data_IF_855485382241
#
_entry.id   IF_855485382241
#
_cell.length_a   1.000
_cell.length_b   1.000
_cell.length_c   1.000
_cell.angle_alpha   90.00
_cell.angle_beta   90.00
_cell.angle_gamma   90.00
#
_symmetry.space_group_name_H-M   'P 1'
#
loop_
_entity.id
_entity.type
_entity.pdbx_description
1 polymer ?
#
# COMPACT_ATOMS: atom_id res chain seq x y z
N UNK A 1 -3.23 10.97 14.85
CA UNK A 1 -3.85 11.77 13.44
C UNK A 1 -3.32 10.93 12.97
N UNK A 2 -4.19 10.10 12.07
CA UNK A 2 -4.16 9.03 10.42
C UNK A 2 -3.84 10.09 9.56
N UNK A 3 -3.11 10.75 8.96
CA UNK A 3 -3.01 11.12 7.63
C UNK A 3 -3.42 10.84 6.46
N UNK A 4 -4.92 10.94 6.24
CA UNK A 4 -5.80 9.95 5.06
C UNK A 4 -4.99 10.39 3.76
N UNK A 5 -4.83 9.87 2.67
CA UNK A 5 -4.46 10.36 1.14
C UNK A 5 -5.58 10.08 0.77
N UNK A 6 -5.63 11.07 -0.15
CA UNK A 6 -7.40 11.04 -0.75
C UNK A 6 -7.25 9.81 -2.04
N UNK A 7 -8.58 8.93 -1.55
CA UNK A 7 -9.14 8.23 -2.85
C UNK A 7 -8.80 8.71 -4.33
N UNK A 8 -8.30 8.17 -4.77
CA UNK A 8 -8.16 8.46 -5.61
C UNK A 8 -8.93 8.04 -7.17
N UNK A 9 -9.93 8.75 -7.12
CA UNK A 9 -11.28 8.18 -7.91
C UNK A 9 -11.41 7.94 -9.41
N UNK A 10 -10.06 7.78 -9.83
CA UNK A 10 -9.93 7.81 -11.02
C UNK A 10 -9.47 6.07 -11.40
N UNK A 11 -10.00 5.47 -12.05
CA UNK A 11 -9.83 3.98 -12.44
C UNK A 11 -9.33 3.02 -12.02
N UNK A 12 -9.70 2.89 -11.07
CA UNK A 12 -9.95 1.77 -9.99
C UNK A 12 -10.70 0.41 -10.73
N UNK A 13 -11.36 0.44 -11.64
CA UNK A 13 -12.56 -0.78 -12.29
C UNK A 13 -11.70 -0.90 -13.36
N UNK A 14 -10.23 -0.17 -14.15
CA UNK A 14 -9.47 -0.53 -14.93
C UNK A 14 -8.73 -1.78 -14.86
N UNK A 15 -8.10 -1.62 -13.91
CA UNK A 15 -6.83 -2.22 -13.02
C UNK A 15 -7.61 -3.45 -12.55
N UNK A 16 -9.00 -4.03 -12.42
CA UNK A 16 -9.49 -5.62 -12.39
C UNK A 16 -9.36 -6.30 -13.40
N UNK A 17 -8.49 -7.17 -13.77
CA UNK A 17 -8.49 -8.05 -15.19
C UNK A 17 -8.86 -9.28 -15.41
N UNK A 18 -9.45 -10.18 -14.39
CA UNK A 18 -10.12 -11.46 -14.03
C UNK A 18 -9.34 -12.52 -13.50
N UNK A 19 -10.10 -13.43 -13.09
CA UNK A 19 -9.23 -14.64 -12.07
C UNK A 19 -8.10 -14.99 -13.11
N UNK A 20 -6.96 -15.05 -12.70
CA UNK A 20 -6.21 -16.22 -12.80
C UNK A 20 -5.54 -17.22 -11.70
N UNK A 21 -6.11 -18.83 -12.77
CA UNK A 21 -5.87 -19.81 -11.63
C UNK A 21 -6.04 -19.72 -9.94
N UNK A 22 -7.75 -19.20 -9.43
CA UNK A 22 -8.28 -19.48 -8.55
C UNK A 22 -7.75 -18.29 -7.81
N UNK A 23 -6.78 -17.90 -7.67
CA UNK A 23 -6.46 -16.78 -6.90
C UNK A 23 -6.86 -15.61 -7.03
N UNK A 24 -7.29 -14.47 -6.42
CA UNK A 24 -7.48 -13.24 -5.75
C UNK A 24 -7.00 -12.41 -6.80
N UNK A 25 -7.77 -11.61 -7.36
CA UNK A 25 -7.08 -10.08 -7.71
C UNK A 25 -7.35 -8.91 -6.91
N UNK A 26 -6.38 -8.26 -6.06
CA UNK A 26 -6.58 -7.51 -5.45
C UNK A 26 -5.61 -5.73 -6.18
N UNK A 27 -6.39 -4.59 -5.06
CA UNK A 27 -5.60 -3.39 -5.83
C UNK A 27 -4.92 -2.65 -4.22
N UNK A 28 -4.15 -1.85 -4.52
CA UNK A 28 -3.62 -0.78 -3.34
C UNK A 28 -4.86 -0.07 -2.77
N UNK A 29 -5.47 -0.13 -2.25
CA UNK A 29 -6.43 0.89 -1.49
C UNK A 29 -5.86 2.07 -0.92
N UNK A 30 -4.55 1.91 0.20
CA UNK A 30 -3.81 2.92 1.03
C UNK A 30 -2.56 2.14 0.98
N UNK A 31 -2.46 3.30 1.53
CA UNK A 31 -0.51 3.74 2.20
C UNK A 31 -0.80 4.21 3.64
N UNK A 32 -1.37 3.43 4.61
CA UNK A 32 -1.14 4.23 6.30
C UNK A 32 -0.15 4.74 6.57
N UNK A 33 0.12 5.42 7.12
CA UNK A 33 1.71 6.10 8.01
C UNK A 33 0.86 5.93 10.18
N UNK A 34 2.06 5.17 10.33
CA UNK A 34 1.50 5.67 11.74
C UNK A 34 2.40 6.69 12.32
N UNK A 35 1.75 7.55 12.75
CA UNK A 35 2.54 8.84 13.09
C UNK A 35 2.86 8.68 14.49
N UNK A 36 2.73 7.64 15.38
CA UNK A 36 3.09 7.25 16.37
C UNK A 36 4.46 6.12 16.43
N UNK A 37 4.53 5.99 15.41
CA UNK A 37 5.34 4.58 15.19
C UNK A 37 5.85 4.89 13.87
N UNK A 38 7.36 4.44 13.66
CA UNK A 38 7.91 4.19 12.49
C UNK A 38 7.03 3.26 11.57
N UNK A 39 5.98 2.40 11.67
CA UNK A 39 5.19 1.48 10.93
C UNK A 39 4.72 1.87 9.83
N UNK A 40 4.72 1.53 8.57
CA UNK A 40 3.78 1.31 7.33
C UNK A 40 3.09 0.40 7.06
N UNK A 41 1.78 0.44 6.62
CA UNK A 41 1.34 -0.45 6.25
C UNK A 41 0.90 -0.28 4.88
N UNK A 42 1.11 -1.42 4.00
CA UNK A 42 0.09 -1.39 2.68
C UNK A 42 -1.13 -1.85 2.80
N UNK A 43 -2.11 -0.83 2.40
CA UNK A 43 -3.79 -2.08 2.61
C UNK A 43 -4.50 -2.28 0.99
N UNK A 44 -4.52 -3.76 1.05
CA UNK A 44 -4.93 -3.92 -0.46
C UNK A 44 -6.59 -4.37 -0.10
N UNK A 45 -6.92 -3.74 -1.24
CA UNK A 45 -8.69 -4.10 -1.67
C UNK A 45 -9.04 -5.55 -2.11
N UNK A 46 -9.85 -6.48 -2.43
CA UNK A 46 -10.14 -7.43 -3.28
C UNK A 46 -10.77 -6.47 -4.08
N UNK A 47 -10.80 -6.78 -5.58
CA UNK A 47 -11.49 -6.30 -6.75
C UNK A 47 -13.12 -6.59 -6.43
N UNK A 48 -13.98 -7.64 -6.54
CA UNK A 48 -14.91 -8.22 -6.84
C UNK A 48 -15.38 -8.71 -5.35
N UNK A 49 -15.40 -8.20 -4.46
CA UNK A 49 -15.11 -8.78 -2.82
C UNK A 49 -15.07 -7.44 -1.89
N UNK A 50 -15.42 -8.06 -0.17
CA UNK A 50 -15.35 -6.72 0.66
C UNK A 50 -13.99 -6.73 1.34
N UNK A 51 -12.95 -8.13 0.88
CA UNK A 51 -11.77 -8.29 2.18
C UNK A 51 -11.22 -7.01 1.31
N UNK A 52 -10.17 -7.08 2.39
CA UNK A 52 -8.47 -6.17 2.51
C UNK A 52 -7.49 -7.15 3.52
N UNK A 53 -6.40 -7.13 2.48
CA UNK A 53 -5.04 -7.56 3.71
C UNK A 53 -4.08 -6.25 3.65
N UNK A 54 -3.75 -6.53 5.06
CA UNK A 54 -2.68 -5.17 5.45
C UNK A 54 -1.41 -5.95 5.65
N UNK A 55 -0.54 -4.95 5.02
CA UNK A 55 0.85 -5.69 4.88
C UNK A 55 1.77 -4.70 5.76
N UNK A 56 2.37 -4.83 6.28
CA UNK A 56 3.33 -4.42 7.39
C UNK A 56 4.63 -3.99 5.98
N UNK A 57 4.90 -2.78 5.95
CA UNK A 57 6.52 -2.91 4.50
C UNK A 57 6.96 -1.77 5.61
N UNK A 58 8.35 -1.63 4.67
CA UNK A 58 9.49 -0.63 4.90
C UNK A 58 9.13 0.70 4.71
N UNK A 59 9.73 1.79 5.59
CA UNK A 59 9.24 3.44 4.88
C UNK A 59 9.68 3.65 3.34
N UNK A 60 10.74 2.74 2.52
CA UNK A 60 11.37 3.35 1.76
C UNK A 60 10.65 2.90 0.40
N UNK A 61 10.02 1.46 0.37
CA UNK A 61 8.78 1.05 -0.36
C UNK A 61 7.64 1.55 -0.11
N UNK A 62 6.90 2.19 0.80
CA UNK A 62 5.79 2.78 1.11
C UNK A 62 6.32 3.80 0.54
N UNK A 63 7.01 4.71 0.65
CA UNK A 63 7.35 6.00 0.26
C UNK A 63 7.41 5.47 -1.71
N UNK A 64 7.85 4.40 -2.27
CA UNK A 64 8.08 4.15 -3.23
C UNK A 64 6.46 4.62 -4.01
N UNK A 65 6.00 3.03 -3.00
CA UNK A 65 4.19 2.98 -3.61
C UNK A 65 3.32 4.37 -3.78
N UNK A 66 3.64 5.15 -2.85
CA UNK A 66 2.22 6.10 -2.49
C UNK A 66 2.96 7.35 -3.61
N UNK A 67 4.33 7.48 -3.86
CA UNK A 67 5.01 8.70 -4.83
C UNK A 67 4.14 8.21 -6.50
N UNK A 68 4.52 6.80 -6.51
CA UNK A 68 3.29 6.15 -8.03
C UNK A 68 2.41 6.20 -8.15
N UNK A 69 1.54 5.91 -6.85
CA UNK A 69 -0.21 5.66 -7.11
C UNK A 69 -0.55 7.20 -6.77
N UNK A 70 0.53 8.39 -6.12
CA UNK A 70 0.25 9.73 -6.67
C UNK A 70 0.55 10.67 -8.20
N UNK A 71 0.97 9.58 -8.90
CA UNK A 71 1.14 9.98 -10.55
C UNK A 71 2.27 11.17 -9.96
N UNK A 72 3.53 11.68 -9.20
CA UNK A 72 4.35 12.41 -9.30
C UNK A 72 5.59 11.50 -9.73
N UNK A 73 5.83 12.40 -10.57
CA UNK A 73 7.30 12.18 -11.65
C UNK A 73 8.52 12.55 -10.71
N UNK A 74 9.38 11.86 -10.50
CA UNK A 74 10.40 11.67 -10.11
C UNK A 74 11.89 12.06 -11.08
N UNK A 75 12.53 12.92 -10.74
CA UNK A 75 14.02 13.52 -11.48
C UNK A 75 14.56 12.39 -12.16
N UNK A 76 15.00 11.19 -11.40
CA UNK A 76 15.46 10.15 -11.66
C UNK A 76 14.91 8.80 -10.78
N UNK A 77 14.54 7.78 -11.88
CA UNK A 77 14.60 6.64 -11.66
C UNK A 77 14.84 5.93 -10.43
N UNK A 78 13.57 5.76 -9.08
CA UNK A 78 13.95 5.26 -8.37
C UNK A 78 14.08 3.42 -8.54
N UNK A 79 14.22 2.89 -6.96
CA UNK A 79 15.07 1.36 -7.06
C UNK A 79 13.93 0.73 -8.03
N UNK A 80 12.98 0.61 -7.64
CA UNK A 80 11.70 -0.02 -8.99
C UNK A 80 11.61 -0.24 -10.16
N UNK A 81 11.72 1.65 -10.42
CA UNK A 81 11.50 2.25 -11.99
C UNK A 81 13.23 1.52 -12.44
N UNK A 82 13.92 1.66 -11.55
CA UNK A 82 15.33 1.02 -12.27
C UNK A 82 15.56 -0.86 -12.27
N UNK A 83 14.27 -1.25 -11.57
CA UNK A 83 14.38 -2.93 -11.28
C UNK A 83 13.48 -3.03 -12.65
N UNK A 84 12.27 -2.73 -13.12
CA UNK A 84 11.72 -2.51 -14.31
C UNK A 84 12.18 -2.17 -16.10
N UNK A 85 13.33 -1.45 -15.66
CA UNK A 85 13.76 -1.00 -16.70
C UNK A 85 14.71 -2.04 -17.35
N UNK A 86 15.74 -2.64 -16.40
CA UNK A 86 16.13 -4.02 -16.49
C UNK A 86 15.53 -5.33 -17.04
N UNK A 87 14.42 -5.33 -16.50
CA UNK A 87 13.52 -6.18 -16.89
C UNK A 87 13.25 -6.12 -18.49
N UNK A 88 13.15 -4.58 -18.80
CA UNK A 88 12.75 -4.85 -19.90
C UNK A 88 13.65 -5.16 -21.06
N UNK A 89 15.11 -3.85 -20.80
CA UNK A 89 16.26 -4.04 -21.29
C UNK A 89 16.88 -5.58 -21.29
N UNK A 90 16.48 -6.57 -20.75
CA UNK A 90 16.76 -7.70 -21.20
C UNK A 90 15.76 -8.65 -22.01
N UNK A 91 14.82 -7.71 -22.73
CA UNK A 91 13.77 -8.41 -23.35
C UNK A 91 12.81 -9.06 -22.33
N UNK A 92 11.93 -8.92 -21.35
CA UNK A 92 11.62 -9.51 -20.59
C UNK A 92 10.45 -8.44 -19.96
N UNK A 93 9.30 -9.00 -19.50
CA UNK A 93 7.96 -8.14 -19.11
C UNK A 93 7.51 -8.99 -17.56
N UNK A 94 6.91 -8.23 -17.07
CA UNK A 94 6.08 -8.72 -15.66
C UNK A 94 5.13 -8.53 -16.28
N UNK A 95 4.41 -9.90 -16.12
CA UNK A 95 3.00 -10.28 -16.25
C UNK A 95 2.36 -9.95 -14.91
N UNK A 96 2.48 -10.69 -13.73
CA UNK A 96 1.29 -9.97 -12.29
C UNK A 96 2.70 -10.55 -10.97
N UNK A 97 2.38 -10.28 -9.91
CA UNK A 97 2.59 -10.64 -8.48
C UNK A 97 1.45 -11.47 -8.21
N UNK A 98 2.21 -12.07 -7.23
CA UNK A 98 1.25 -12.86 -6.13
C UNK A 98 1.86 -12.91 -4.49
N UNK A 99 1.32 -12.44 -3.81
CA UNK A 99 1.25 -12.57 -2.36
C UNK A 99 0.95 -14.21 -2.10
N UNK A 100 2.14 -14.91 -1.82
CA UNK A 100 1.89 -16.50 -2.22
C UNK A 100 1.80 -17.51 -0.74
N UNK A 101 2.36 -16.59 0.67
CA UNK A 101 2.02 -17.20 1.67
C UNK A 101 2.16 -16.39 2.74
N UNK A 102 1.48 -16.86 3.63
CA UNK A 102 1.65 -16.24 5.29
C UNK A 102 2.77 -17.42 6.36
N UNK A 103 3.58 -17.08 6.60
CA UNK A 103 4.49 -18.13 7.76
C UNK A 103 4.74 -17.10 8.98
N UNK A 104 4.37 -17.69 10.13
CA UNK A 104 4.13 -17.37 11.49
C UNK A 104 3.48 -15.44 11.58
N UNK A 105 4.70 -14.66 10.89
CA UNK A 105 4.09 -13.16 10.64
C UNK A 105 4.64 -12.50 9.52
N UNK A 106 5.22 -13.55 8.56
CA UNK A 106 6.00 -13.08 7.25
C UNK A 106 5.18 -13.31 6.08
N UNK A 107 4.98 -12.36 5.49
CA UNK A 107 4.52 -12.71 3.98
C UNK A 107 5.36 -12.70 2.96
N UNK A 108 4.82 -13.76 2.02
CA UNK A 108 6.10 -14.50 1.07
C UNK A 108 4.82 -13.52 -0.03
N UNK A 109 6.22 -12.97 -1.32
CA UNK A 109 5.55 -13.14 -2.96
C UNK A 109 6.56 -13.16 -3.61
N UNK A 110 6.23 -13.64 -4.66
CA UNK A 110 6.68 -14.23 -6.05
C UNK A 110 6.17 -12.79 -7.18
N UNK A 111 7.31 -12.15 -8.00
CA UNK A 111 6.80 -11.74 -9.15
C UNK A 111 7.01 -12.94 -9.91
N UNK A 112 6.22 -12.53 -11.21
CA UNK A 112 6.01 -13.85 -12.34
C UNK A 112 6.71 -12.59 -14.03
N UNK A 113 7.58 -13.33 -14.58
CA UNK A 113 8.11 -12.31 -15.38
C UNK A 113 7.85 -13.30 -16.95
N UNK A 114 7.77 -12.98 -18.19
CA UNK A 114 7.87 -13.34 -18.92
C UNK A 114 9.37 -12.76 -19.59
N UNK A 115 10.48 -13.99 -20.20
CA UNK A 115 11.62 -13.29 -21.44
C UNK A 115 11.33 -14.76 -22.12
N UNK A 116 11.24 -13.93 -23.56
CA UNK A 116 11.02 -14.74 -24.70
C UNK A 116 9.98 -15.44 -24.72
N UNK A 117 8.91 -15.90 -23.92
CA UNK A 117 8.04 -16.96 -23.83
C UNK A 117 7.90 -17.72 -22.91
N UNK A 118 9.11 -17.57 -21.92
CA UNK A 118 9.36 -18.30 -20.95
C UNK A 118 8.83 -17.64 -19.58
N UNK A 119 8.53 -18.58 -18.77
CA UNK A 119 7.48 -18.04 -17.63
C UNK A 119 9.20 -17.90 -16.31
N UNK A 120 9.11 -17.06 -15.67
CA UNK A 120 10.17 -17.13 -14.50
C UNK A 120 9.41 -16.29 -13.13
N UNK A 121 9.80 -17.73 -11.96
CA UNK A 121 8.94 -17.40 -10.81
C UNK A 121 10.37 -16.49 -9.76
N UNK A 122 9.88 -15.34 -9.53
CA UNK A 122 11.12 -14.75 -8.74
C UNK A 122 10.43 -14.81 -7.29
N UNK A 123 11.27 -15.22 -6.00
CA UNK A 123 10.83 -15.02 -4.87
C UNK A 123 11.34 -13.17 -4.40
N UNK A 124 10.17 -12.28 -3.64
CA UNK A 124 10.57 -11.36 -3.52
C UNK A 124 9.54 -11.18 -1.91
N UNK A 125 9.86 -9.93 -1.62
CA UNK A 125 9.01 -9.18 -0.43
C UNK A 125 7.96 -8.61 -0.78
N UNK A 126 7.10 -9.26 -0.18
CA UNK A 126 5.52 -8.21 -0.88
C UNK A 126 5.60 -6.70 -1.25
N UNK A 127 6.42 -5.86 -0.48
CA UNK A 127 6.45 -4.50 -0.47
C UNK A 127 7.09 -4.38 -1.88
N UNK A 128 8.07 -5.10 -2.48
CA UNK A 128 8.97 -4.75 -3.51
C UNK A 128 8.29 -5.52 -5.03
N UNK A 129 6.87 -6.37 -4.33
CA UNK A 129 6.43 -6.88 -5.29
C UNK A 129 5.27 -5.89 -5.90
N UNK A 130 4.51 -5.48 -4.87
CA UNK A 130 3.92 -4.66 -4.95
C UNK A 130 4.37 -2.90 -6.05
N UNK A 131 5.32 -2.85 -5.31
CA UNK A 131 5.89 -1.45 -5.71
C UNK A 131 6.29 -1.58 -6.84
N UNK A 132 6.58 -2.87 -7.52
CA UNK A 132 6.70 -3.04 -9.17
C UNK A 132 5.55 -3.44 -9.84
N UNK A 133 4.45 -3.82 -9.00
CA UNK A 133 3.24 -3.82 -9.80
C UNK A 133 2.76 -2.64 -10.31
N UNK A 134 2.45 -2.03 -9.32
CA UNK A 134 1.75 -0.29 -9.28
C UNK A 134 2.49 0.06 -10.41
N UNK A 135 4.09 -0.01 -10.76
CA UNK A 135 4.68 0.68 -12.30
C UNK A 135 4.70 -0.05 -13.53
N UNK A 136 4.24 -1.25 -13.38
CA UNK A 136 4.60 -1.98 -14.27
C UNK A 136 2.67 -2.10 -14.79
N UNK A 137 1.63 -1.12 -14.37
CA UNK A 137 0.49 -1.21 -14.09
C UNK A 137 0.24 -3.21 -14.29
N UNK A 138 0.61 -3.81 -13.73
CA UNK A 138 0.20 -5.07 -13.38
C UNK A 138 -0.76 -5.80 -12.45
N UNK A 139 -1.79 -6.73 -12.71
CA UNK A 139 -2.47 -7.47 -11.37
C UNK A 139 -1.26 -8.02 -10.23
N UNK A 140 -2.03 -7.32 -8.70
CA UNK A 140 -1.60 -7.87 -7.93
C UNK A 140 -2.62 -8.60 -7.48
N UNK A 141 -1.96 -10.35 -7.19
CA UNK A 141 -2.83 -11.35 -6.62
C UNK A 141 -2.41 -12.00 -5.24
N UNK A 142 -3.62 -12.54 -4.84
CA UNK A 142 -3.22 -12.87 -3.58
C UNK A 142 -3.68 -14.61 -3.45
N UNK A 143 -2.98 -15.24 -3.09
CA UNK A 143 -3.54 -16.74 -2.66
C UNK A 143 -4.80 -17.23 -1.47
N UNK A 144 -6.16 -17.45 -2.00
CA UNK A 144 -7.39 -17.27 -1.16
C UNK A 144 -6.59 -17.82 0.05
N UNK A 145 -5.68 -18.60 0.82
CA UNK A 145 -5.49 -19.53 1.69
C UNK A 145 -5.16 -18.33 2.56
N UNK A 146 -4.04 -17.07 1.77
CA UNK A 146 -3.16 -16.32 2.88
C UNK A 146 -4.18 -15.09 2.83
N UNK A 147 -5.70 -14.89 2.17
CA UNK A 147 -6.53 -13.77 2.62
C UNK A 147 -7.59 -14.38 3.58
N UNK A 148 -7.39 -15.99 3.53
CA UNK A 148 -8.76 -15.95 4.49
C UNK A 148 -7.90 -16.63 5.89
N UNK A 149 -6.80 -16.21 5.94
CA UNK A 149 -6.06 -16.56 7.15
C UNK A 149 -5.85 -14.91 7.75
N UNK A 150 -5.67 -13.93 7.10
CA UNK A 150 -4.92 -12.42 7.37
C UNK A 150 -6.02 -11.34 6.87
N UNK A 151 -6.75 -11.62 6.09
CA UNK A 151 -7.94 -10.78 5.52
C UNK A 151 -9.09 -10.63 6.29
N UNK A 152 -8.98 -9.04 5.92
CA UNK A 152 -10.41 -8.68 6.96
C UNK A 152 -11.46 -7.66 6.13
N UNK A 153 -12.43 -8.07 7.00
CA UNK A 153 -13.69 -6.93 6.23
C UNK A 153 -13.85 -5.81 6.60
N UNK A 154 -13.66 -4.95 6.41
CA UNK A 154 -14.16 -3.54 6.88
C UNK A 154 -15.50 -3.48 7.12
N UNK A 155 -15.90 -3.09 8.06
CA UNK A 155 -16.89 -2.69 7.79
C UNK A 155 -17.41 -0.84 7.38
N UNK A 156 -18.41 -0.66 6.45
CA UNK A 156 -18.21 0.89 6.19
C UNK A 156 -18.04 1.82 7.35
N UNK A 157 -16.91 2.81 7.58
CA UNK A 157 -16.57 3.55 8.53
C UNK A 157 -17.70 4.39 8.38
N UNK A 158 -18.92 4.51 9.17
CA UNK A 158 -19.63 5.66 10.00
C UNK A 158 -18.76 6.48 10.62
N UNK A 159 -17.21 6.75 10.59
CA UNK A 159 -16.32 7.64 10.59
C UNK A 159 -16.40 8.67 9.61
N UNK A 160 -17.83 8.88 9.00
CA UNK A 160 -17.58 10.21 8.49
C UNK A 160 -18.03 11.31 9.13
N UNK A 161 -18.68 10.94 10.13
CA UNK A 161 -18.93 12.46 10.94
C UNK A 161 -18.75 12.18 12.99
N UNK A 162 -17.34 11.63 13.00
CA UNK A 162 -17.12 12.03 14.27
C UNK A 162 -15.31 12.90 14.08
N UNK A 163 -16.14 14.12 13.53
CA UNK A 163 -15.12 14.99 13.73
C UNK A 163 -15.03 14.81 15.23
N UNK A 164 -13.64 14.63 16.13
CA UNK A 164 -13.61 14.54 17.57
C UNK A 164 -14.33 16.25 18.06
N UNK A 165 -15.37 16.40 18.66
CA UNK A 165 -15.75 17.10 19.41
C UNK A 165 -14.95 16.91 20.70
N UNK A 166 -13.71 17.45 20.97
CA UNK A 166 -12.56 17.69 21.69
C UNK A 166 -13.47 18.09 22.77
N UNK A 167 -13.76 17.12 23.80
CA UNK A 167 -14.36 17.61 25.11
C UNK A 167 -13.96 19.09 26.06
N UNK A 168 -14.98 20.17 25.56
CA UNK A 168 -14.36 21.75 25.92
C UNK A 168 -13.75 21.46 27.44
N UNK A 169 -13.58 20.74 28.06
CA UNK A 169 -12.66 20.52 29.37
C UNK A 169 -11.10 20.42 28.93
N UNK A 170 -10.91 19.33 27.43
CA UNK A 170 -9.55 19.70 27.20
C UNK A 170 -9.09 20.58 26.43
N UNK A 171 -9.97 21.25 25.58
CA UNK A 171 -9.79 22.35 25.24
C UNK A 171 -9.05 23.91 26.12
N UNK A 172 -9.92 23.68 27.26
CA UNK A 172 -9.63 24.76 28.75
C UNK A 172 -7.93 24.70 29.15
N UNK A 173 -7.92 22.72 29.49
CA UNK A 173 -6.24 22.72 29.54
C UNK A 173 -5.28 23.13 28.43
N UNK A 174 -5.49 22.94 27.43
CA UNK A 174 -4.69 23.35 26.21
C UNK A 174 -5.29 24.86 26.55
N UNK A 175 -5.51 25.62 26.42
CA UNK A 175 -6.14 27.22 26.50
C UNK A 175 -4.52 27.19 27.57
N UNK A 176 -5.13 26.90 28.76
CA UNK A 176 -4.02 27.20 30.01
C UNK A 176 -2.72 26.98 29.86
N UNK A 177 -2.50 25.97 29.36
CA UNK A 177 -0.96 25.25 28.96
C UNK A 177 -0.39 26.74 27.80
N UNK A 178 -1.21 27.12 26.68
CA UNK A 178 -0.44 28.11 25.48
C UNK A 178 -0.39 29.31 26.57
N UNK A 179 -1.58 29.91 27.15
CA UNK A 179 -1.12 30.84 28.36
C UNK A 179 -0.20 31.40 29.24
N UNK A 180 0.57 29.89 29.50
CA UNK A 180 1.14 29.72 30.63
C UNK A 180 3.04 29.68 29.48
N UNK A 181 2.87 29.59 28.71
CA UNK A 181 3.84 29.67 28.00
C UNK A 181 3.97 31.23 27.58
N UNK A 182 4.82 31.82 28.53
CA UNK A 182 5.54 33.30 28.26
C UNK A 182 6.43 33.15 27.18
N UNK A 183 6.00 34.07 25.93
CA UNK A 183 6.73 33.98 24.69
C UNK A 183 7.98 35.23 24.97
N UNK A 184 7.73 35.79 26.11
CA UNK A 184 9.02 36.98 26.23
C UNK A 184 10.30 36.25 26.01
N UNK A 185 10.81 34.95 25.99
CA UNK A 185 12.11 34.55 26.30
C UNK A 185 12.38 33.75 25.65
N UNK A 186 12.49 33.81 23.85
CA UNK A 186 12.91 33.74 22.74
C UNK A 186 13.35 34.51 21.93
N UNK A 187 14.34 35.75 22.67
CA UNK A 187 15.18 36.85 22.14
C UNK A 187 16.00 36.15 22.00
#
# INVERSE_FOLDING_TARGET
>A
MVTWLPKTSAGYSDLCKGAIDDMIEMVVESVRVNLMSPSRVVVLKECDGPRYLAIMIGSGEADAITVKLQGHETPRPLTHDLLKQVIETVGGSVTHVVVTDLVDTTYFATIVLDIGGSRYKLDARPSDAIALAVRANISILVEPAVLDDAGFESEPDDDEEQGTVVPEEKLEIFREFINQLDIDDLG
#
